data_IF_203604495291
#
_entry.id   IF_203604495291
#
_cell.length_a   1.000
_cell.length_b   1.000
_cell.length_c   1.000
_cell.angle_alpha   90.00
_cell.angle_beta   90.00
_cell.angle_gamma   90.00
#
_symmetry.space_group_name_H-M   'P 1'
#
loop_
_entity.id
_entity.type
_entity.pdbx_description
1 polymer ?
#
# COMPACT_ATOMS: atom_id res chain seq x y z
N UNK A 1 23.85 6.98 10.79
CA UNK A 1 23.97 7.46 11.93
C UNK A 1 22.31 7.11 12.84
N UNK A 2 21.89 7.38 13.75
CA UNK A 2 20.86 6.64 14.57
C UNK A 2 19.98 7.75 15.52
N UNK A 3 19.04 8.31 15.16
CA UNK A 3 18.64 9.58 16.08
C UNK A 3 17.40 9.03 16.41
N UNK A 4 17.56 9.87 17.19
CA UNK A 4 15.56 9.71 17.77
C UNK A 4 14.75 10.46 17.76
N UNK A 5 13.71 10.10 17.71
CA UNK A 5 12.53 11.03 17.50
C UNK A 5 11.84 10.76 18.67
N UNK A 6 10.92 11.68 19.22
CA UNK A 6 10.11 12.05 20.01
C UNK A 6 8.65 12.99 20.12
N UNK A 7 8.08 12.07 20.08
CA UNK A 7 6.63 12.33 19.69
C UNK A 7 5.38 12.84 21.18
N UNK A 8 5.02 14.03 21.35
CA UNK A 8 3.65 14.17 22.39
C UNK A 8 2.55 13.67 22.00
N UNK A 9 2.01 12.74 22.22
CA UNK A 9 0.90 11.86 22.34
C UNK A 9 0.14 11.92 23.33
N UNK A 10 -1.13 11.70 23.35
CA UNK A 10 -2.14 11.15 24.65
C UNK A 10 -1.79 9.82 24.93
N UNK A 11 -2.09 9.93 25.85
CA UNK A 11 -1.48 8.76 26.84
C UNK A 11 -2.44 7.17 26.22
N UNK A 12 -3.42 7.43 26.17
CA UNK A 12 -4.47 6.78 25.17
C UNK A 12 -3.97 6.10 24.31
N UNK A 13 -3.76 7.21 23.33
CA UNK A 13 -3.35 6.95 21.69
C UNK A 13 -1.63 5.65 21.91
N UNK A 14 -0.79 6.32 23.57
CA UNK A 14 0.45 5.39 23.10
C UNK A 14 -0.42 3.87 23.71
N UNK A 15 -1.23 3.51 24.65
CA UNK A 15 -1.41 2.04 25.02
C UNK A 15 -2.14 1.25 23.76
N UNK A 16 -3.30 2.28 22.67
CA UNK A 16 -3.39 1.50 21.31
C UNK A 16 -2.94 1.01 20.77
N UNK A 17 -1.70 1.96 20.27
CA UNK A 17 -0.41 1.94 19.58
C UNK A 17 0.55 0.47 19.68
N UNK A 18 0.74 0.46 21.35
CA UNK A 18 1.65 -0.69 21.81
C UNK A 18 0.54 -1.58 21.66
N UNK A 19 -0.39 -1.85 21.97
CA UNK A 19 -1.53 -3.37 21.83
C UNK A 19 -1.52 -3.68 20.27
N UNK A 20 -1.37 -2.83 19.26
CA UNK A 20 -1.86 -2.87 18.03
C UNK A 20 -0.73 -3.60 17.61
N UNK A 21 0.72 -3.35 18.18
CA UNK A 21 2.11 -3.62 17.59
C UNK A 21 2.82 -4.71 18.39
N UNK A 22 2.15 -4.99 19.37
CA UNK A 22 2.24 -6.02 20.24
C UNK A 22 1.45 -7.29 19.68
N UNK A 23 0.04 -7.44 18.69
CA UNK A 23 -0.90 -8.37 18.31
C UNK A 23 0.19 -8.52 17.43
N UNK A 24 0.65 -7.32 16.25
CA UNK A 24 1.44 -7.64 14.72
C UNK A 24 2.97 -8.26 14.82
N UNK A 25 3.52 -8.30 16.67
CA UNK A 25 4.84 -8.99 16.73
C UNK A 25 5.79 -7.86 16.83
N UNK A 26 5.40 -6.87 16.68
CA UNK A 26 6.13 -5.22 16.44
C UNK A 26 6.30 -4.53 17.64
N UNK A 27 7.25 -3.49 17.81
CA UNK A 27 7.42 -2.51 18.79
C UNK A 27 6.91 -1.26 17.99
N UNK A 28 6.21 -0.07 18.86
CA UNK A 28 5.99 0.77 17.88
C UNK A 28 6.97 1.65 16.97
N UNK A 29 7.67 1.78 18.17
CA UNK A 29 9.19 2.67 17.20
C UNK A 29 9.32 1.46 15.24
N UNK A 30 9.29 0.48 15.49
CA UNK A 30 9.52 0.00 14.06
C UNK A 30 7.99 -0.11 12.93
N UNK A 31 6.94 -0.37 13.72
CA UNK A 31 5.37 0.45 13.17
C UNK A 31 6.49 2.03 12.30
N UNK A 32 6.52 2.91 13.27
CA UNK A 32 6.45 4.50 12.90
C UNK A 32 7.66 4.19 11.80
N UNK A 33 8.57 3.50 11.95
CA UNK A 33 10.26 3.08 11.26
C UNK A 33 9.63 2.59 9.84
N UNK A 34 8.46 1.83 9.71
CA UNK A 34 8.06 1.40 8.74
C UNK A 34 7.10 2.12 7.55
N UNK A 35 5.87 2.75 8.29
CA UNK A 35 5.68 3.90 8.07
C UNK A 35 6.33 5.43 7.17
N UNK A 36 7.67 5.66 8.33
CA UNK A 36 8.08 6.53 7.72
C UNK A 36 9.07 6.46 5.95
N UNK A 37 9.46 5.24 6.01
CA UNK A 37 9.91 3.93 5.00
C UNK A 37 8.83 4.29 3.47
N UNK A 38 7.23 3.59 4.06
CA UNK A 38 6.53 4.21 3.26
C UNK A 38 6.48 5.42 2.52
N UNK A 39 6.50 6.78 3.59
CA UNK A 39 6.22 8.10 3.28
C UNK A 39 7.73 8.19 1.75
N UNK A 40 8.68 7.70 2.18
CA UNK A 40 10.36 7.85 1.63
C UNK A 40 9.77 7.49 -0.24
N UNK A 41 9.05 6.19 0.04
CA UNK A 41 8.64 5.49 -1.01
C UNK A 41 7.20 5.85 -1.98
N UNK A 42 7.01 7.05 -1.67
CA UNK A 42 6.29 7.99 -2.89
C UNK A 42 7.00 8.76 -3.67
N UNK A 43 6.62 8.24 -4.92
CA UNK A 43 7.22 8.49 -6.03
C UNK A 43 7.24 10.72 -5.64
N UNK A 44 8.27 10.81 -5.62
CA UNK A 44 8.23 12.53 -6.36
C UNK A 44 7.10 12.68 -7.65
N UNK A 45 6.17 13.73 -7.26
CA UNK A 45 5.64 13.59 -8.79
C UNK A 45 6.46 13.98 -10.13
N UNK A 46 7.58 14.17 -9.76
CA UNK A 46 8.20 14.19 -11.04
C UNK A 46 8.53 12.65 -11.96
N UNK A 47 8.17 11.27 -10.82
CA UNK A 47 8.01 10.10 -11.35
C UNK A 47 7.39 10.06 -12.46
N UNK A 48 7.55 9.20 -13.97
CA UNK A 48 6.86 9.35 -14.69
C UNK A 48 5.75 8.07 -14.39
N UNK A 49 4.09 7.78 -14.68
CA UNK A 49 3.30 7.48 -14.37
C UNK A 49 3.54 5.47 -14.17
N UNK A 50 4.72 5.21 -14.93
CA UNK A 50 4.88 3.44 -15.12
C UNK A 50 5.60 3.64 -13.45
N UNK A 51 6.05 4.59 -12.74
CA UNK A 51 7.10 4.51 -12.06
C UNK A 51 6.59 4.42 -10.80
N UNK A 52 5.05 4.73 -10.67
CA UNK A 52 3.97 5.28 -9.38
C UNK A 52 3.19 4.10 -9.70
N UNK A 53 3.64 2.79 -10.23
CA UNK A 53 2.88 1.63 -10.24
C UNK A 53 3.72 0.70 -9.66
N UNK A 54 2.80 -0.23 -9.20
CA UNK A 54 3.77 -1.52 -8.20
C UNK A 54 4.00 -2.21 -9.11
N UNK A 55 5.44 -3.26 -8.47
CA UNK A 55 5.89 -3.91 -9.53
C UNK A 55 4.72 -5.08 -10.03
N UNK A 56 4.05 -5.62 -9.10
CA UNK A 56 3.13 -6.74 -9.53
C UNK A 56 2.02 -5.93 -10.72
N UNK A 57 1.85 -4.41 -10.79
CA UNK A 57 0.61 -3.81 -11.95
C UNK A 57 1.51 -3.39 -12.95
N UNK A 58 2.80 -3.38 -12.63
CA UNK A 58 3.59 -3.11 -14.17
C UNK A 58 3.57 -4.50 -15.24
N UNK A 59 4.25 -5.35 -14.08
CA UNK A 59 4.13 -6.92 -14.83
C UNK A 59 2.89 -7.04 -15.69
N UNK A 60 1.81 -6.72 -14.82
CA UNK A 60 0.43 -7.06 -15.48
C UNK A 60 0.09 -5.35 -17.07
N UNK A 61 0.59 -4.69 -16.46
CA UNK A 61 0.45 -3.49 -17.67
C UNK A 61 0.86 -4.17 -18.94
N UNK A 62 -0.10 -3.97 -19.92
CA UNK A 62 -0.54 -4.17 -21.25
C UNK A 62 -0.40 -6.02 -21.41
N UNK A 63 -0.94 -6.48 -20.82
CA UNK A 63 -0.80 -7.67 -21.16
C UNK A 63 -2.23 -8.20 -21.93
N UNK A 64 -3.52 -7.07 -21.80
CA UNK A 64 -4.94 -6.84 -22.05
C UNK A 64 -4.47 -6.50 -23.64
N UNK A 65 -3.27 -5.66 -23.78
CA UNK A 65 -3.37 -4.98 -25.06
C UNK A 65 -3.27 -5.51 -26.76
N UNK A 66 -3.17 -6.80 -26.49
CA UNK A 66 -3.45 -7.71 -27.87
C UNK A 66 -4.86 -8.76 -27.42
N UNK A 67 -5.36 -8.27 -26.31
CA UNK A 67 -6.94 -9.38 -26.36
C UNK A 67 -8.24 -8.37 -26.98
N UNK A 68 -8.46 -8.82 -27.27
CA UNK A 68 -9.73 -8.55 -27.91
C UNK A 68 -10.92 -8.47 -26.62
N UNK A 69 -11.08 -7.74 -25.60
CA UNK A 69 -12.05 -8.12 -24.73
C UNK A 69 -12.28 -6.81 -25.06
N UNK A 70 -13.78 -6.29 -24.52
CA UNK A 70 -14.17 -5.34 -23.88
C UNK A 70 -15.28 -5.46 -23.07
N UNK A 71 -15.97 -4.40 -22.27
CA UNK A 71 -16.42 -3.83 -21.45
C UNK A 71 -18.01 -4.86 -21.27
N UNK A 72 -18.73 -5.33 -22.18
CA UNK A 72 -19.36 -6.67 -22.56
C UNK A 72 -18.61 -7.88 -22.30
N UNK A 73 -18.11 -8.50 -22.17
CA UNK A 73 -16.97 -9.67 -22.14
C UNK A 73 -16.99 -9.60 -20.52
N UNK A 74 -16.48 -8.37 -19.96
CA UNK A 74 -16.70 -8.42 -18.00
C UNK A 74 -17.64 -8.29 -17.44
N UNK A 75 -19.19 -7.49 -18.18
CA UNK A 75 -20.50 -7.92 -17.97
C UNK A 75 -21.18 -9.03 -17.72
N UNK A 76 -20.43 -9.83 -19.02
CA UNK A 76 -20.99 -10.90 -18.72
C UNK A 76 -20.54 -12.55 -17.76
N UNK A 77 -19.64 -12.34 -17.68
CA UNK A 77 -18.66 -12.72 -16.71
C UNK A 77 -18.64 -12.40 -14.96
N UNK A 78 -19.26 -11.29 -15.15
CA UNK A 78 -19.39 -10.67 -13.49
C UNK A 78 -21.60 -11.22 -13.28
N UNK A 79 -22.21 -11.10 -14.40
CA UNK A 79 -23.47 -11.98 -14.33
C UNK A 79 -23.58 -13.37 -14.09
N UNK A 80 -22.72 -14.30 -14.73
CA UNK A 80 -22.54 -16.08 -14.81
C UNK A 80 -21.81 -15.86 -13.42
N UNK A 81 -20.99 -14.89 -12.80
CA UNK A 81 -20.38 -15.43 -12.04
C UNK A 81 -21.10 -15.09 -10.59
N UNK A 82 -21.86 -14.02 -10.17
CA UNK A 82 -22.62 -13.32 -8.92
C UNK A 82 -24.05 -13.56 -9.27
N UNK A 83 -25.05 -13.79 -10.21
CA UNK A 83 -26.20 -13.98 -10.55
C UNK A 83 -26.24 -15.64 -10.96
#
# INVERSE_FOLDING_TARGET
MQTKLTLRLDQELVEKAKFYAAEHGKSVSQMVADYFRFLDAQPAPTASPDAAMGNKTQALKGLLKKANINEDDYNQYRTDKYL
#
